data_IF_051943232234
#
_entry.id   IF_051943232234
#
_cell.length_a   1.000
_cell.length_b   1.000
_cell.length_c   1.000
_cell.angle_alpha   90.00
_cell.angle_beta   90.00
_cell.angle_gamma   90.00
#
_symmetry.space_group_name_H-M   'P 1'
#
loop_
_entity.id
_entity.type
_entity.pdbx_description
1 polymer ?
#
# COMPACT_ATOMS: atom_id res chain seq x y z
N UNK A 1 18.63 9.12 38.74
CA UNK A 1 18.34 9.60 37.55
C UNK A 1 19.41 8.83 36.62
N UNK A 2 18.61 8.00 35.90
CA UNK A 2 19.24 7.46 34.92
C UNK A 2 19.90 7.96 34.02
N UNK A 3 20.98 8.15 33.53
CA UNK A 3 21.88 9.33 32.15
C UNK A 3 21.36 8.71 31.13
N UNK A 4 20.45 10.12 30.25
CA UNK A 4 20.70 9.87 29.00
C UNK A 4 21.74 9.84 28.16
N UNK A 5 22.66 9.85 28.48
CA UNK A 5 23.70 9.25 27.32
C UNK A 5 23.60 8.14 26.65
N UNK A 6 23.81 8.59 25.00
CA UNK A 6 23.42 7.73 23.91
C UNK A 6 24.52 6.40 24.42
N UNK A 7 24.25 5.07 24.03
CA UNK A 7 25.41 4.17 24.64
C UNK A 7 26.29 4.22 23.58
N UNK A 8 27.92 4.12 23.80
CA UNK A 8 28.72 4.34 22.75
C UNK A 8 29.54 2.88 22.48
N UNK A 9 29.40 2.28 23.73
CA UNK A 9 30.07 0.58 23.92
C UNK A 9 28.81 -0.18 23.61
N UNK A 10 29.23 -1.34 23.17
CA UNK A 10 28.93 -2.61 23.33
C UNK A 10 27.81 -3.13 23.98
N UNK A 11 28.84 -2.94 25.49
CA UNK A 11 28.32 -3.49 27.26
C UNK A 11 27.57 -2.40 27.73
N UNK A 12 27.23 -0.79 27.27
CA UNK A 12 26.90 0.61 27.70
C UNK A 12 25.18 -0.04 26.68
N UNK A 13 24.99 -0.73 25.88
CA UNK A 13 23.60 -0.58 25.22
C UNK A 13 23.48 -2.08 25.42
N UNK A 14 24.00 -3.52 26.42
CA UNK A 14 23.49 -4.32 26.73
C UNK A 14 22.97 -4.01 28.59
N UNK A 15 23.59 -2.81 28.94
CA UNK A 15 23.20 -2.47 29.74
C UNK A 15 22.21 -1.61 29.72
N UNK A 16 21.86 -0.74 28.63
CA UNK A 16 20.74 -0.06 28.70
C UNK A 16 19.82 -0.94 28.16
N UNK A 17 19.58 -1.48 27.26
CA UNK A 17 18.36 -2.19 27.16
C UNK A 17 18.33 -3.07 28.58
N UNK A 18 18.80 -4.19 28.96
CA UNK A 18 18.42 -4.77 30.07
C UNK A 18 17.48 -3.70 31.04
N UNK A 19 18.00 -2.42 31.36
CA UNK A 19 17.52 -1.89 32.40
C UNK A 19 15.95 -1.02 31.80
N UNK A 20 16.10 -1.11 30.76
CA UNK A 20 14.83 -0.56 29.63
C UNK A 20 13.90 -1.32 29.14
N UNK A 21 13.39 -2.94 29.94
CA UNK A 21 12.66 -3.65 29.02
C UNK A 21 11.56 -3.65 28.87
N UNK A 22 10.66 -2.42 29.65
CA UNK A 22 9.52 -1.57 29.86
C UNK A 22 9.40 -0.85 29.23
N UNK A 23 10.76 -0.03 28.30
CA UNK A 23 10.51 1.28 27.22
C UNK A 23 9.70 0.86 26.36
N UNK A 24 8.87 1.71 25.75
CA UNK A 24 7.85 1.60 24.70
C UNK A 24 6.64 0.67 25.06
N UNK A 25 6.30 0.38 26.18
CA UNK A 25 5.71 -0.73 26.66
C UNK A 25 4.53 0.17 27.23
N UNK A 26 3.08 -0.46 27.47
CA UNK A 26 2.05 -0.35 28.14
C UNK A 26 1.45 -1.55 28.44
N UNK A 27 1.42 -1.52 29.68
CA UNK A 27 1.02 -3.26 30.49
C UNK A 27 2.06 -4.40 29.97
N UNK A 28 3.23 -4.33 30.09
CA UNK A 28 3.88 -5.16 29.19
C UNK A 28 4.16 -5.59 27.92
N UNK A 29 2.88 -5.31 27.14
CA UNK A 29 3.13 -4.86 25.53
C UNK A 29 3.67 -4.12 24.47
N UNK A 30 4.15 -4.01 23.82
CA UNK A 30 4.56 -2.92 22.88
C UNK A 30 3.27 -2.06 22.67
N UNK A 31 4.18 -0.67 22.55
CA UNK A 31 3.26 0.68 22.41
C UNK A 31 2.91 0.75 20.50
N UNK A 32 3.71 0.30 20.02
CA UNK A 32 3.60 0.57 18.73
C UNK A 32 4.05 -0.82 18.68
N UNK A 33 3.62 -1.37 17.31
CA UNK A 33 3.36 -3.08 16.69
C UNK A 33 4.18 -2.35 15.30
N UNK A 34 5.49 -2.92 15.34
CA UNK A 34 6.55 -2.85 14.02
C UNK A 34 5.83 -4.09 13.18
N UNK A 35 6.55 -4.12 11.72
CA UNK A 35 5.80 -4.81 10.57
C UNK A 35 5.19 -4.50 9.71
N UNK A 36 5.03 -5.73 9.05
CA UNK A 36 3.89 -5.20 7.74
C UNK A 36 2.88 -6.64 7.51
N UNK A 37 1.58 -6.53 6.99
CA UNK A 37 0.41 -7.31 7.16
C UNK A 37 -0.14 -7.52 6.06
N UNK A 38 -0.02 -8.58 5.18
CA UNK A 38 -0.38 -8.56 3.97
C UNK A 38 -1.97 -8.56 3.79
N UNK A 39 -2.69 -7.89 2.63
CA UNK A 39 -4.06 -7.80 2.40
C UNK A 39 -3.83 -9.01 1.41
N UNK A 40 -5.19 -9.80 1.86
CA UNK A 40 -5.94 -10.70 1.04
C UNK A 40 -6.92 -10.74 0.83
N UNK A 41 -7.38 -11.01 -0.07
CA UNK A 41 -9.06 -10.89 -0.23
C UNK A 41 -9.46 -10.10 -0.98
N UNK A 42 -8.56 -8.69 -1.23
CA UNK A 42 -9.36 -7.30 -1.11
C UNK A 42 -9.52 -7.57 -2.92
N UNK A 43 -10.21 -7.88 -3.42
CA UNK A 43 -10.65 -8.00 -4.64
C UNK A 43 -11.25 -6.28 -5.35
N UNK A 44 -11.09 -5.77 -6.04
CA UNK A 44 -11.03 -4.47 -6.67
C UNK A 44 -11.52 -4.38 -8.71
N UNK A 45 -11.93 -3.65 -9.02
CA UNK A 45 -12.16 -3.39 -10.07
C UNK A 45 -10.54 -3.19 -10.97
N UNK A 46 -11.44 -4.22 -12.16
CA UNK A 46 -10.28 -3.90 -13.47
C UNK A 46 -9.39 -2.88 -13.72
N UNK A 47 -10.72 -1.79 -13.89
CA UNK A 47 -10.15 -0.42 -14.28
C UNK A 47 -9.77 0.42 -13.56
N UNK A 48 -9.92 0.56 -12.05
CA UNK A 48 -9.54 1.07 -10.88
C UNK A 48 -8.12 0.29 -10.32
N UNK A 49 -8.22 -1.04 -10.75
CA UNK A 49 -6.54 -1.58 -10.62
C UNK A 49 -5.61 -1.18 -11.59
N UNK A 50 -6.00 -0.25 -12.56
CA UNK A 50 -4.96 -0.38 -13.71
C UNK A 50 -5.08 1.12 -13.63
N UNK A 51 -5.92 1.86 -13.15
CA UNK A 51 -5.61 3.32 -13.22
C UNK A 51 -5.04 3.50 -11.27
N UNK A 52 -4.84 2.76 -10.58
CA UNK A 52 -4.17 3.05 -9.25
C UNK A 52 -2.86 2.48 -9.66
N UNK A 53 -2.21 1.50 -10.55
CA UNK A 53 -0.63 1.20 -10.45
C UNK A 53 -0.23 2.39 -11.83
N UNK A 54 -1.34 2.76 -12.44
CA UNK A 54 -0.33 4.55 -13.94
C UNK A 54 -0.41 5.54 -12.81
N UNK A 55 -0.96 5.80 -12.01
CA UNK A 55 -1.18 6.68 -10.82
C UNK A 55 -0.03 6.87 -9.88
N UNK A 56 0.08 5.33 -9.50
CA UNK A 56 1.13 5.28 -8.63
C UNK A 56 2.53 5.30 -8.88
N UNK A 57 2.93 5.49 -10.08
CA UNK A 57 3.77 5.22 -10.82
C UNK A 57 4.44 6.16 -11.16
N UNK A 58 3.73 7.01 -11.49
CA UNK A 58 4.11 8.24 -11.41
C UNK A 58 4.98 9.38 -10.47
N UNK A 59 4.43 8.40 -9.05
CA UNK A 59 5.47 9.37 -8.11
C UNK A 59 6.21 8.22 -7.51
N UNK A 60 6.75 7.34 -8.26
CA UNK A 60 6.95 5.77 -8.06
C UNK A 60 6.87 4.99 -6.82
N UNK A 61 5.57 4.86 -6.82
CA UNK A 61 4.96 4.41 -5.63
C UNK A 61 5.01 2.59 -6.12
N UNK A 62 5.17 1.57 -5.36
CA UNK A 62 5.06 0.45 -5.19
C UNK A 62 3.32 0.30 -4.63
N UNK A 63 3.11 -1.56 -4.67
CA UNK A 63 1.77 -1.42 -4.23
C UNK A 63 1.21 -1.47 -2.93
N UNK A 64 2.91 -1.48 -2.05
CA UNK A 64 2.50 -1.48 -0.98
C UNK A 64 2.51 -0.20 -0.60
N UNK A 65 3.05 1.14 -1.00
CA UNK A 65 3.06 2.37 -0.63
C UNK A 65 2.03 2.71 -1.08
N UNK A 66 1.35 2.49 -2.20
CA UNK A 66 0.03 3.28 -2.68
C UNK A 66 -1.18 2.16 -1.93
N UNK A 67 -1.19 0.94 -1.37
CA UNK A 67 -1.93 0.60 -0.59
C UNK A 67 -1.88 1.43 1.30
N UNK A 68 -0.64 1.46 1.47
CA UNK A 68 -0.47 2.25 2.74
C UNK A 68 -0.99 3.52 2.62
N UNK A 69 -0.86 4.49 1.49
CA UNK A 69 -1.41 5.90 1.36
C UNK A 69 -2.87 6.09 1.01
N UNK A 70 -3.61 4.62 0.08
CA UNK A 70 -5.00 4.19 0.63
C UNK A 70 -5.64 4.36 1.39
N UNK A 71 -5.20 3.52 2.13
CA UNK A 71 -5.54 3.16 3.61
C UNK A 71 -5.98 4.32 4.36
N UNK A 72 -4.98 4.90 4.36
CA UNK A 72 -4.38 6.52 5.34
C UNK A 72 -5.62 7.13 4.78
N UNK A 73 -6.16 7.32 3.68
CA UNK A 73 -7.18 8.31 3.19
C UNK A 73 -8.39 7.89 3.85
N UNK A 74 -9.00 6.43 3.61
CA UNK A 74 -10.09 5.86 3.98
C UNK A 74 -10.18 6.36 5.43
N UNK A 75 -9.03 6.25 6.41
CA UNK A 75 -9.06 6.42 7.72
C UNK A 75 -8.87 7.76 8.09
N UNK A 76 -8.65 8.63 7.32
CA UNK A 76 -8.52 10.08 7.39
C UNK A 76 -9.73 11.08 6.84
N UNK A 77 -10.74 9.51 6.10
CA UNK A 77 -12.02 10.80 6.07
C UNK A 77 -13.16 10.82 6.82
N UNK A 78 -13.57 11.88 6.45
CA UNK A 78 -14.25 12.47 8.23
C UNK A 78 -15.64 11.77 8.39
N UNK A 79 -16.31 11.42 7.10
CA UNK A 79 -17.43 10.86 7.80
C UNK A 79 -18.02 8.85 7.20
N UNK A 80 -18.48 8.39 7.90
CA UNK A 80 -18.63 7.21 7.49
C UNK A 80 -19.83 6.91 6.50
N UNK A 81 -20.86 7.85 6.53
CA UNK A 81 -21.72 7.98 5.53
C UNK A 81 -21.25 8.24 3.92
N UNK A 82 -20.32 9.15 4.04
CA UNK A 82 -19.52 9.39 3.17
C UNK A 82 -19.21 8.58 2.45
N UNK A 83 -18.55 7.44 2.91
CA UNK A 83 -17.28 6.30 2.68
C UNK A 83 -18.61 5.58 2.11
N UNK A 84 -20.29 5.10 2.49
CA UNK A 84 -20.96 4.47 2.11
C UNK A 84 -21.48 4.98 1.14
N UNK A 85 -21.91 6.41 1.07
CA UNK A 85 -22.16 6.81 -0.74
C UNK A 85 -21.17 5.98 -1.46
N UNK A 86 -19.97 6.32 -1.07
CA UNK A 86 -18.53 6.72 -2.37
C UNK A 86 -19.16 5.02 -2.21
N UNK A 87 -19.02 3.93 -1.55
CA UNK A 87 -19.01 2.85 -2.06
C UNK A 87 -20.11 2.67 -3.15
N UNK A 88 -21.83 3.00 -2.91
CA UNK A 88 -22.59 3.18 -3.67
C UNK A 88 -22.93 3.76 -4.72
N UNK A 89 -21.80 4.96 -5.02
CA UNK A 89 -21.92 5.89 -6.26
C UNK A 89 -20.56 4.75 -7.25
N UNK A 90 -19.98 4.22 -6.60
CA UNK A 90 -19.01 2.93 -7.08
C UNK A 90 -20.44 1.70 -8.02
N UNK A 91 -21.56 0.95 -7.10
CA UNK A 91 -22.06 0.30 -7.86
C UNK A 91 -21.60 -1.12 -7.73
N UNK A 92 -22.24 -2.02 -8.40
CA UNK A 92 -22.40 -3.43 -8.26
C UNK A 92 -21.24 -4.06 -9.23
N UNK A 93 -19.89 -3.94 -8.81
CA UNK A 93 -18.74 -4.81 -9.49
C UNK A 93 -18.54 -5.71 -9.68
N UNK A 94 -18.05 -6.01 -10.75
CA UNK A 94 -17.03 -7.44 -11.03
C UNK A 94 -15.27 -7.01 -10.74
N UNK A 95 -15.43 -7.21 -9.48
CA UNK A 95 -14.07 -7.43 -8.41
C UNK A 95 -13.37 -8.71 -8.87
N UNK A 96 -12.64 -8.97 -10.04
CA UNK A 96 -11.77 -9.63 -10.23
C UNK A 96 -10.02 -9.57 -10.03
N UNK A 97 -9.73 -8.23 -9.63
CA UNK A 97 -8.43 -8.61 -9.75
C UNK A 97 -7.87 -8.26 -8.24
N UNK A 98 -7.10 -9.47 -7.72
CA UNK A 98 -6.76 -9.29 -6.09
C UNK A 98 -5.72 -8.23 -5.83
N UNK A 99 -5.85 -7.06 -5.41
CA UNK A 99 -5.04 -5.94 -5.01
C UNK A 99 -4.42 -6.53 -3.68
N UNK A 100 -2.76 -6.94 -3.86
CA UNK A 100 -1.98 -7.10 -3.31
C UNK A 100 -0.87 -6.36 -2.37
N UNK A 101 -0.54 -6.38 -1.30
CA UNK A 101 -0.09 -5.38 -0.80
C UNK A 101 0.36 -5.47 0.55
N UNK A 102 1.88 -4.70 1.30
CA UNK A 102 2.37 -5.26 2.77
C UNK A 102 1.73 -3.81 3.28
N UNK A 103 1.38 -3.75 4.19
CA UNK A 103 0.75 -2.64 5.11
C UNK A 103 1.35 -2.54 6.68
N UNK A 104 1.92 -1.64 6.91
CA UNK A 104 2.05 -1.34 8.29
C UNK A 104 1.03 -2.20 9.38
N UNK A 105 1.33 -2.92 10.03
CA UNK A 105 0.23 -3.85 10.54
C UNK A 105 -0.59 -3.05 11.65
N UNK A 106 -0.16 -2.00 12.36
CA UNK A 106 -1.43 -0.72 12.86
C UNK A 106 -1.74 -0.09 11.95
N UNK A 107 -1.30 0.29 10.99
CA UNK A 107 -2.96 0.84 9.97
C UNK A 107 -3.16 0.01 9.26
N UNK A 108 -3.23 -1.50 9.23
CA UNK A 108 -4.43 -2.39 8.91
C UNK A 108 -5.35 -2.39 9.51
N UNK A 109 -4.90 -2.92 11.04
CA UNK A 109 -5.62 -3.52 11.94
C UNK A 109 -6.79 -1.87 12.51
N UNK A 110 -6.30 -0.97 12.35
CA UNK A 110 -7.25 -0.02 12.70
C UNK A 110 -8.00 0.26 11.19
N UNK A 111 -7.64 -0.23 9.90
CA UNK A 111 -8.78 0.02 8.64
C UNK A 111 -9.50 -1.03 8.67
N UNK A 112 -9.45 -2.63 9.54
CA UNK A 112 -10.00 -3.54 9.41
C UNK A 112 -11.46 -3.16 10.53
N UNK A 113 -10.72 -2.79 12.13
CA UNK A 113 -11.50 -2.33 13.09
C UNK A 113 -12.92 -1.19 12.37
N UNK A 114 -12.41 -0.26 11.10
CA UNK A 114 -13.31 0.58 10.97
C UNK A 114 -13.95 -0.42 9.93
N UNK A 115 -13.47 -0.80 8.97
CA UNK A 115 -14.52 -1.78 7.60
C UNK A 115 -15.43 -2.58 8.82
N UNK A 116 -15.42 -3.53 9.68
CA UNK A 116 -15.81 -4.18 10.83
C UNK A 116 -16.62 -3.67 11.39
N UNK A 117 -17.09 -2.19 11.79
CA UNK A 117 -17.95 -1.53 11.90
C UNK A 117 -19.29 -0.63 10.89
N UNK A 118 -18.45 -1.10 10.00
CA UNK A 118 -19.53 -0.59 8.27
C UNK A 118 -19.48 -1.92 7.95
N UNK A 119 -19.66 -3.47 8.68
CA UNK A 119 -20.08 -4.27 8.38
C UNK A 119 -19.94 -4.25 6.46
N UNK A 120 -18.73 -4.17 6.46
CA UNK A 120 -17.65 -4.23 4.66
C UNK A 120 -17.01 -5.56 4.80
N UNK A 121 -16.63 -6.10 3.77
CA UNK A 121 -15.58 -6.95 3.44
C UNK A 121 -14.38 -6.25 3.06
N UNK A 122 -12.98 -6.80 2.59
CA UNK A 122 -11.77 -6.73 2.26
C UNK A 122 -12.07 -5.89 0.54
N UNK A 123 -13.35 -6.63 0.09
CA UNK A 123 -12.96 -6.04 -1.48
C UNK A 123 -13.66 -4.68 -1.19
N UNK A 124 -14.76 -4.46 -0.31
CA UNK A 124 -15.05 -2.92 -0.16
C UNK A 124 -14.15 -1.91 0.27
N UNK A 125 -13.10 -2.31 1.31
CA UNK A 125 -12.51 -1.68 1.88
C UNK A 125 -11.20 -1.33 0.82
N UNK A 126 -10.84 -1.98 0.05
CA UNK A 126 -9.87 -1.58 -0.78
C UNK A 126 -10.58 -0.81 -2.01
N UNK A 127 -11.76 -1.01 -2.77
CA UNK A 127 -12.37 -0.62 -3.71
C UNK A 127 -12.51 0.78 -3.04
N UNK A 128 -13.11 1.36 -1.55
CA UNK A 128 -13.12 2.54 -1.54
C UNK A 128 -12.03 3.10 -0.99
N UNK A 129 -10.88 2.67 -0.66
CA UNK A 129 -9.22 3.07 -0.35
C UNK A 129 -8.72 3.20 -1.24
N UNK A 130 -9.01 2.35 -2.66
CA UNK A 130 -8.08 3.42 -3.80
C UNK A 130 -8.68 4.27 -4.73
N UNK A 131 -9.75 4.01 -4.42
CA UNK A 131 -10.45 4.86 -5.05
C UNK A 131 -10.21 6.56 -4.76
N UNK A 132 -10.47 6.83 -3.31
CA UNK A 132 -9.86 7.70 -2.72
C UNK A 132 -8.67 8.50 -3.11
N UNK A 133 -7.65 6.97 -3.20
CA UNK A 133 -6.15 7.43 -3.67
C UNK A 133 -6.11 7.67 -4.84
N UNK A 134 -7.10 7.24 -6.03
CA UNK A 134 -6.92 8.07 -7.54
C UNK A 134 -7.42 9.07 -8.07
N UNK A 135 -8.72 9.44 -6.79
CA UNK A 135 -9.21 10.10 -6.89
C UNK A 135 -8.91 11.98 -6.01
N UNK A 136 -7.81 11.51 -5.58
CA UNK A 136 -6.95 12.63 -4.51
C UNK A 136 -6.45 13.65 -5.92
N UNK A 137 -6.62 14.94 -5.71
CA UNK A 137 -7.05 16.31 -6.71
C UNK A 137 -5.00 16.25 -6.78
N UNK A 138 -4.34 16.50 -5.61
CA UNK A 138 -3.02 16.15 -5.68
C UNK A 138 -2.45 15.32 -6.53
N UNK A 139 -2.76 13.98 -6.32
CA UNK A 139 -2.07 12.49 -7.07
C UNK A 139 -2.13 13.13 -8.54
N UNK A 140 -4.00 13.34 -8.53
CA UNK A 140 -3.84 13.06 -10.18
C UNK A 140 -3.24 14.84 -11.20
N UNK A 141 -3.16 15.51 -9.95
CA UNK A 141 -1.86 16.88 -10.65
C UNK A 141 -0.87 16.30 -11.15
N UNK A 142 -0.50 15.51 -9.91
CA UNK A 142 0.95 15.08 -10.14
C UNK A 142 1.20 14.20 -11.63
N UNK A 143 -0.05 12.92 -11.76
CA UNK A 143 0.29 12.43 -12.56
C UNK A 143 0.13 12.97 -14.27
N UNK A 144 -0.58 13.90 -13.85
CA UNK A 144 -0.61 14.70 -15.24
C UNK A 144 0.57 15.45 -15.87
N UNK A 145 1.11 16.03 -14.96
CA UNK A 145 2.13 16.63 -14.93
C UNK A 145 3.44 15.84 -15.19
N UNK A 146 3.07 14.37 -14.51
CA UNK A 146 3.94 13.12 -15.22
C UNK A 146 3.71 12.97 -16.50
N UNK A 147 3.00 12.69 -16.95
CA UNK A 147 2.19 12.27 -18.88
C UNK A 147 2.83 13.41 -19.54
N UNK A 148 2.06 14.58 -19.47
CA UNK A 148 2.55 15.84 -20.07
C UNK A 148 4.21 15.93 -20.10
N UNK A 149 5.02 15.84 -19.38
CA UNK A 149 6.70 16.07 -19.23
C UNK A 149 7.10 14.71 -20.23
N UNK A 150 6.62 13.32 -19.80
CA UNK A 150 6.89 12.54 -20.64
C UNK A 150 6.60 12.51 -21.92
N UNK A 151 5.37 13.13 -22.60
CA UNK A 151 5.25 13.62 -24.51
C UNK A 151 5.77 14.58 -24.47
N UNK A 152 6.44 15.41 -23.72
CA UNK A 152 7.38 16.25 -24.36
C UNK A 152 8.47 15.85 -24.50
N UNK A 153 9.63 14.70 -23.26
CA UNK A 153 10.50 14.08 -23.78
C UNK A 153 10.45 13.31 -24.57
N UNK A 154 9.77 12.39 -24.91
CA UNK A 154 9.65 11.41 -25.59
C UNK A 154 9.10 11.55 -27.05
N UNK A 155 8.49 12.57 -27.86
CA UNK A 155 7.12 12.75 -28.68
C UNK A 155 5.86 11.18 -28.65
N UNK A 156 5.99 10.63 -27.49
CA UNK A 156 4.49 9.62 -27.43
C UNK A 156 3.66 10.32 -27.10
N UNK A 157 2.51 9.72 -27.38
CA UNK A 157 0.91 9.62 -27.07
C UNK A 157 0.91 9.74 -25.21
N UNK A 158 -0.27 10.39 -24.93
CA UNK A 158 -0.40 9.30 -23.27
C UNK A 158 -0.84 8.21 -23.49
N UNK A 159 -1.49 7.25 -23.92
CA UNK A 159 -1.64 6.26 -24.38
C UNK A 159 -0.85 5.35 -24.52
N UNK A 160 0.56 5.71 -25.13
CA UNK A 160 1.65 4.51 -25.35
C UNK A 160 2.48 5.01 -24.05
N UNK A 161 2.54 6.22 -23.87
CA UNK A 161 3.30 6.37 -22.46
C UNK A 161 2.78 5.27 -21.07
N UNK A 162 1.23 5.47 -21.31
CA UNK A 162 0.50 4.00 -20.32
C UNK A 162 0.77 2.73 -19.89
N UNK A 163 1.08 2.75 -21.61
CA UNK A 163 0.93 0.97 -22.43
C UNK A 163 2.90 1.07 -21.55
N UNK A 164 3.83 1.78 -21.59
CA UNK A 164 4.61 1.43 -21.51
C UNK A 164 4.95 1.46 -19.62
N UNK A 165 4.33 2.16 -19.07
CA UNK A 165 4.24 1.72 -17.57
C UNK A 165 3.74 0.59 -17.31
N UNK A 166 2.75 -0.09 -18.15
CA UNK A 166 2.40 -1.25 -17.76
C UNK A 166 3.57 -2.41 -18.41
N UNK A 167 3.99 -2.36 -19.35
CA UNK A 167 5.18 -2.76 -20.01
C UNK A 167 6.33 -3.07 -18.67
N UNK A 168 6.18 -1.81 -18.18
CA UNK A 168 7.71 -2.18 -17.01
C UNK A 168 7.38 -2.64 -15.95
N UNK A 169 5.82 -2.63 -15.51
CA UNK A 169 5.23 -2.92 -14.72
C UNK A 169 5.44 -4.85 -14.42
N UNK A 170 5.21 -5.27 -15.69
CA UNK A 170 5.03 -6.38 -16.08
C UNK A 170 6.45 -7.47 -16.11
N UNK A 171 7.46 -6.83 -16.58
CA UNK A 171 8.68 -6.66 -16.48
C UNK A 171 9.10 -6.79 -15.32
N UNK A 172 9.36 -5.81 -14.20
CA UNK A 172 9.50 -5.82 -12.72
C UNK A 172 9.30 -7.19 -12.50
N UNK A 173 7.61 -7.70 -12.43
CA UNK A 173 7.15 -8.59 -11.72
C UNK A 173 7.76 -9.93 -12.21
N UNK A 174 7.90 -9.92 -13.37
CA UNK A 174 8.99 -11.47 -13.95
C UNK A 174 10.02 -11.52 -13.58
N UNK A 175 10.81 -10.23 -13.08
CA UNK A 175 12.43 -10.29 -12.88
C UNK A 175 12.26 -11.17 -11.89
N UNK A 176 11.04 -10.46 -10.25
CA UNK A 176 11.20 -10.53 -9.28
C UNK A 176 10.42 -12.55 -8.92
N UNK A 177 10.42 -12.79 -9.51
CA UNK A 177 9.54 -14.14 -10.42
C UNK A 177 10.75 -15.35 -10.46
N UNK A 178 11.44 -14.48 -11.30
CA UNK A 178 12.39 -15.14 -11.71
C UNK A 178 13.64 -15.18 -11.10
N UNK A 179 13.91 -14.80 -10.00
CA UNK A 179 14.85 -14.27 -8.63
C UNK A 179 14.15 -15.12 -7.71
N UNK A 180 12.73 -15.28 -7.20
CA UNK A 180 12.71 -15.98 -6.56
C UNK A 180 12.28 -17.98 -6.89
N UNK A 181 12.19 -17.98 -7.99
CA UNK A 181 12.79 -19.25 -8.65
C UNK A 181 13.98 -19.81 -8.64
N UNK A 182 15.00 -18.65 -8.54
CA UNK A 182 16.13 -19.45 -8.63
C UNK A 182 16.41 -19.49 -7.47
N UNK A 183 15.78 -18.85 -6.57
CA UNK A 183 16.01 -18.76 -4.83
C UNK A 183 15.64 -20.33 -4.48
N UNK A 184 14.34 -20.37 -4.66
CA UNK A 184 13.60 -22.01 -4.73
C UNK A 184 14.25 -22.86 -5.20
N UNK A 185 15.18 -22.97 -6.42
CA UNK A 185 15.28 -24.20 -7.22
C UNK A 185 14.55 -24.58 -7.97
N UNK A 186 13.18 -24.11 -7.90
CA UNK A 186 11.85 -24.45 -8.83
C UNK A 186 11.25 -23.49 -9.82
N UNK A 187 10.18 -23.87 -10.47
CA UNK A 187 9.39 -22.40 -10.88
C UNK A 187 8.59 -22.01 -10.17
N UNK A 188 8.74 -20.76 -9.89
CA UNK A 188 7.50 -20.19 -9.16
C UNK A 188 6.51 -20.03 -10.18
N UNK A 189 5.47 -20.80 -10.31
CA UNK A 189 4.11 -20.54 -11.21
C UNK A 189 3.44 -19.44 -10.58
N UNK A 190 3.21 -19.34 -9.31
CA UNK A 190 2.00 -18.15 -8.87
C UNK A 190 1.91 -16.98 -9.01
N UNK A 191 0.61 -16.40 -9.66
CA UNK A 191 0.23 -15.21 -9.69
C UNK A 191 0.44 -14.40 -8.59
N UNK A 192 1.46 -14.51 -7.40
CA UNK A 192 1.06 -13.99 -5.90
C UNK A 192 2.94 -14.00 -5.43
N UNK A 193 3.31 -12.54 -5.73
CA UNK A 193 4.61 -12.11 -5.85
C UNK A 193 4.01 -11.09 -4.48
N UNK A 194 4.91 -10.93 -3.40
CA UNK A 194 4.72 -9.98 -2.35
C UNK A 194 4.38 -8.81 -3.25
#
# INVERSE_FOLDING_TARGET
MVSNKKPETIEELEAWLENRKDHGKINGEPIIQTGTTEIRSGFVPGNLYDEVLLIGAAIGFNKSQIGTHALLKFLASPTKEMLQDKLLELGSYEAHSEFRAYIPTSLYDLAVAVREQLSWNNSQLMTVSLSLFVNDLGIKEVYRQFLDKKSEETGLTTQEIEQKIFDCWRYQAREKRLELSRQRGEFVSDRKLP
#
